data_IF_783454752330
#
_entry.id   IF_783454752330
#
_cell.length_a   1.000
_cell.length_b   1.000
_cell.length_c   1.000
_cell.angle_alpha   90.00
_cell.angle_beta   90.00
_cell.angle_gamma   90.00
#
_symmetry.space_group_name_H-M   'P 1'
#
loop_
_entity.id
_entity.type
_entity.pdbx_description
1 polymer ?
#
# COMPACT_ATOMS: atom_id res chain seq x y z
N UNK A 1 10.79 14.64 -5.59
CA UNK A 1 9.34 13.96 -5.30
C UNK A 1 8.87 13.18 -6.35
N UNK A 2 9.23 11.54 -6.07
CA UNK A 2 8.59 10.99 -7.35
C UNK A 2 6.78 11.50 -8.06
N UNK A 3 7.06 11.15 -9.12
CA UNK A 3 5.11 11.94 -9.40
C UNK A 3 3.99 10.90 -9.24
N UNK A 4 2.98 11.92 -9.41
CA UNK A 4 1.42 11.28 -8.43
C UNK A 4 1.42 9.47 -9.27
N UNK A 5 1.50 9.01 -10.20
CA UNK A 5 1.55 7.81 -10.95
C UNK A 5 2.52 6.93 -10.00
N UNK A 6 3.91 7.43 -9.46
CA UNK A 6 4.57 6.64 -8.56
C UNK A 6 4.30 6.28 -7.15
N UNK A 7 3.40 7.35 -6.91
CA UNK A 7 2.75 7.28 -5.08
C UNK A 7 1.54 5.86 -5.32
N UNK A 8 0.82 5.89 -6.43
CA UNK A 8 -0.34 5.51 -6.71
C UNK A 8 -0.03 4.13 -6.81
N UNK A 9 1.08 3.49 -6.85
CA UNK A 9 1.99 2.69 -7.65
C UNK A 9 2.29 1.80 -6.38
N UNK A 10 2.88 2.90 -5.68
CA UNK A 10 3.47 2.92 -4.31
C UNK A 10 2.66 2.15 -3.07
N UNK A 11 1.65 3.05 -3.23
CA UNK A 11 0.55 2.64 -2.02
C UNK A 11 -0.11 1.32 -2.74
N UNK A 12 -1.09 0.99 -3.62
CA UNK A 12 -1.20 -0.04 -4.01
C UNK A 12 -0.67 -1.56 -3.83
N UNK A 13 0.64 -1.45 -4.55
CA UNK A 13 1.64 -2.91 -4.23
C UNK A 13 2.06 -2.78 -2.81
N UNK A 14 2.32 -1.66 -2.03
CA UNK A 14 2.17 -2.10 -0.27
C UNK A 14 1.27 -2.19 0.35
N UNK A 15 0.30 -2.07 -0.43
CA UNK A 15 -1.02 -2.44 0.73
C UNK A 15 -1.49 -4.18 0.00
N UNK A 16 -1.03 -4.35 -0.75
CA UNK A 16 -1.33 -6.01 -1.50
C UNK A 16 -0.22 -6.71 -0.80
N UNK A 17 1.19 -6.26 -0.94
CA UNK A 17 1.77 -6.90 -0.02
C UNK A 17 1.79 -7.10 1.07
N UNK A 18 1.06 -6.55 2.03
CA UNK A 18 0.48 -6.61 3.60
C UNK A 18 -0.09 -8.01 3.65
N UNK A 19 -1.23 -7.93 2.93
CA UNK A 19 -2.02 -8.37 2.62
C UNK A 19 -1.35 -10.35 2.73
N UNK A 20 -0.66 -10.28 1.32
CA UNK A 20 0.19 -11.07 0.24
C UNK A 20 1.26 -11.75 1.84
N UNK A 21 1.94 -11.06 2.18
CA UNK A 21 3.28 -11.42 3.88
C UNK A 21 2.28 -12.15 4.87
N UNK A 22 1.35 -11.13 5.53
CA UNK A 22 0.44 -11.73 6.48
C UNK A 22 -0.43 -13.16 5.86
N UNK A 23 -0.49 -13.22 5.23
CA UNK A 23 -1.58 -14.66 4.43
C UNK A 23 -0.33 -15.40 4.40
N UNK A 24 0.96 -15.38 4.29
CA UNK A 24 1.78 -16.35 3.42
C UNK A 24 1.85 -16.81 1.62
N UNK A 25 1.00 -16.22 0.68
CA UNK A 25 0.67 -16.13 -0.69
C UNK A 25 1.43 -15.23 -0.86
N UNK A 26 1.73 -15.43 -2.49
CA UNK A 26 3.10 -14.50 -2.83
C UNK A 26 2.05 -13.43 -3.60
N UNK A 27 2.64 -12.45 -3.50
CA UNK A 27 2.03 -10.92 -3.82
C UNK A 27 1.60 -10.85 -5.60
N UNK A 28 1.02 -10.19 -5.80
CA UNK A 28 0.46 -10.15 -7.07
C UNK A 28 1.50 -9.12 -7.89
N UNK A 29 2.29 -9.47 -9.12
CA UNK A 29 2.62 -8.62 -9.96
C UNK A 29 2.42 -7.54 -10.70
N UNK A 30 2.36 -6.72 -10.17
CA UNK A 30 1.75 -5.52 -10.29
C UNK A 30 2.83 -4.39 -10.86
N UNK A 31 3.74 -4.11 -12.22
CA UNK A 31 4.54 -3.70 -12.71
C UNK A 31 4.04 -1.88 -12.53
N UNK A 32 5.37 -1.46 -12.35
CA UNK A 32 5.02 0.56 -12.35
C UNK A 32 4.69 1.05 -13.48
N UNK A 33 4.46 0.28 -14.86
CA UNK A 33 4.33 0.86 -16.20
C UNK A 33 2.41 0.73 -16.54
N UNK A 34 2.16 0.64 -15.59
CA UNK A 34 0.61 -0.19 -15.61
C UNK A 34 -0.41 1.00 -15.33
N UNK A 35 0.31 2.09 -14.63
CA UNK A 35 0.19 2.74 -13.67
C UNK A 35 0.64 4.52 -14.22
N UNK A 36 -0.19 5.09 -15.87
CA UNK A 36 0.01 5.78 -16.19
C UNK A 36 -0.82 7.39 -16.19
N UNK A 37 -1.96 6.41 -16.50
CA UNK A 37 -3.36 7.58 -16.64
C UNK A 37 -4.61 7.52 -15.64
N UNK A 38 -5.71 8.35 -15.68
CA UNK A 38 -6.21 8.31 -14.10
C UNK A 38 -7.18 6.85 -14.38
N UNK A 39 -7.40 6.33 -15.25
CA UNK A 39 -8.67 5.30 -15.57
C UNK A 39 -7.23 4.51 -15.32
N UNK A 40 -6.42 4.07 -15.49
CA UNK A 40 -5.22 3.15 -15.12
C UNK A 40 -5.15 3.00 -13.51
N UNK A 41 -5.19 4.23 -12.99
CA UNK A 41 -5.15 4.23 -10.95
C UNK A 41 -5.95 3.74 -10.67
N UNK A 42 -7.45 4.62 -11.16
CA UNK A 42 -8.76 3.68 -10.37
C UNK A 42 -8.54 2.23 -10.79
N UNK A 43 -8.29 1.27 -12.00
CA UNK A 43 -8.68 0.30 -12.16
C UNK A 43 -8.04 -0.81 -11.14
N UNK A 44 -6.52 -0.26 -10.93
CA UNK A 44 -5.44 -0.46 -10.25
C UNK A 44 -5.90 -0.36 -8.23
N UNK A 45 -6.61 0.56 -7.96
CA UNK A 45 -6.80 1.24 -6.45
C UNK A 45 -8.43 -0.06 -6.79
N UNK A 46 -8.97 -0.30 -7.23
CA UNK A 46 -9.95 -1.45 -7.33
C UNK A 46 -9.20 -2.73 -7.14
N UNK A 47 -8.55 -3.01 -7.79
CA UNK A 47 -7.84 -4.28 -7.79
C UNK A 47 -7.35 -4.94 -7.01
N UNK A 48 -6.85 -4.13 -5.83
CA UNK A 48 -6.04 -4.16 -4.93
C UNK A 48 -7.17 -3.75 -3.67
N UNK A 49 -8.02 -3.04 -3.92
CA UNK A 49 -9.23 -2.79 -2.80
C UNK A 49 -9.64 -4.21 -2.77
N UNK A 50 -9.69 -5.29 -4.21
CA UNK A 50 -10.32 -6.30 -3.56
C UNK A 50 -9.90 -7.47 -2.95
N UNK A 51 -8.49 -7.01 -3.42
CA UNK A 51 -7.57 -8.12 -2.70
C UNK A 51 -7.40 -8.20 -0.95
N UNK A 52 -7.62 -6.51 -0.63
CA UNK A 52 -7.65 -6.60 0.62
C UNK A 52 -9.19 -6.61 1.29
N UNK A 53 -10.18 -6.26 0.87
CA UNK A 53 -11.25 -6.75 1.23
C UNK A 53 -11.46 -8.69 1.51
N UNK A 54 -11.05 -9.70 0.51
CA UNK A 54 -10.89 -10.68 0.43
C UNK A 54 -9.84 -11.13 1.36
N UNK A 55 -9.37 -10.52 2.22
CA UNK A 55 -7.95 -10.75 3.03
C UNK A 55 -8.37 -11.54 4.40
N UNK A 56 -8.18 -12.77 4.42
CA UNK A 56 -8.72 -13.80 5.74
C UNK A 56 -7.88 -13.37 7.01
N UNK A 57 -8.57 -12.46 8.06
CA UNK A 57 -8.42 -12.06 9.07
C UNK A 57 -8.07 -13.06 9.93
N UNK A 58 -8.44 -14.10 9.77
CA UNK A 58 -8.05 -15.36 10.93
C UNK A 58 -6.57 -15.81 10.54
N UNK A 59 -6.44 -16.01 9.22
CA UNK A 59 -4.82 -16.01 9.11
C UNK A 59 -4.08 -15.47 9.29
N UNK A 60 -4.36 -13.99 8.80
CA UNK A 60 -3.42 -12.72 9.16
C UNK A 60 -3.18 -12.82 10.78
N UNK A 61 -4.35 -12.80 11.46
CA UNK A 61 -4.14 -13.61 12.88
C UNK A 61 -3.24 -14.22 13.69
N UNK A 62 -3.50 -15.58 13.08
CA UNK A 62 -2.67 -16.74 13.06
C UNK A 62 -1.34 -16.76 12.62
N UNK A 63 -1.02 -15.75 11.53
CA UNK A 63 0.80 -15.91 11.04
C UNK A 63 1.13 -14.50 11.56
N UNK A 64 0.78 -14.10 12.57
CA UNK A 64 1.72 -12.95 12.97
C UNK A 64 3.05 -13.05 13.18
N UNK A 65 3.33 -13.92 14.19
CA UNK A 65 4.84 -13.76 14.30
C UNK A 65 5.55 -15.06 13.81
N UNK A 66 4.90 -15.11 12.14
CA UNK A 66 5.50 -15.99 11.16
C UNK A 66 6.47 -15.06 10.77
N UNK A 67 7.86 -15.27 9.85
CA UNK A 67 8.92 -14.40 9.38
C UNK A 67 8.46 -14.37 8.04
N UNK A 68 8.95 -13.17 7.44
CA UNK A 68 8.36 -12.46 5.74
C UNK A 68 10.09 -12.15 5.77
N UNK A 69 10.38 -12.57 4.66
CA UNK A 69 11.81 -12.18 3.85
C UNK A 69 11.49 -10.43 3.01
N UNK A 70 11.62 -9.36 3.51
CA UNK A 70 11.44 -8.15 2.42
C UNK A 70 13.08 -7.46 1.99
N UNK A 71 12.49 -7.01 1.24
CA UNK A 71 14.01 -6.42 0.58
C UNK A 71 14.12 -5.20 0.83
N UNK A 72 15.43 -4.47 1.57
CA UNK A 72 15.48 -2.90 1.86
C UNK A 72 16.57 -2.71 0.87
N UNK A 73 16.39 -2.74 0.02
CA UNK A 73 17.32 -2.69 -1.28
C UNK A 73 18.09 -3.62 -2.34
N UNK A 74 18.53 -3.41 -3.64
CA UNK A 74 19.66 -4.60 -4.28
C UNK A 74 20.20 -5.38 -3.09
N UNK A 75 20.22 -6.27 -2.98
CA UNK A 75 21.22 -7.62 -2.56
C UNK A 75 20.79 -7.34 -0.72
N UNK A 76 20.08 -6.42 -0.46
CA UNK A 76 19.84 -7.01 1.29
C UNK A 76 18.05 -7.44 1.33
N UNK A 77 17.99 -8.84 1.75
CA UNK A 77 16.88 -9.22 2.37
C UNK A 77 16.97 -9.05 3.50
N UNK A 78 15.97 -9.16 4.41
CA UNK A 78 16.06 -8.97 5.87
C UNK A 78 14.81 -9.79 6.05
N UNK A 79 14.42 -10.80 7.50
CA UNK A 79 13.56 -10.94 7.73
C UNK A 79 13.03 -10.55 9.41
N UNK A 80 11.50 -10.31 8.70
CA UNK A 80 10.97 -9.94 9.82
C UNK A 80 9.49 -10.38 10.35
N UNK A 81 9.21 -10.32 11.62
CA UNK A 81 8.09 -11.17 11.78
C UNK A 81 6.54 -10.55 11.15
N UNK A 82 5.56 -11.01 10.47
CA UNK A 82 4.47 -10.85 9.85
C UNK A 82 4.40 -9.15 10.78
N UNK A 83 3.82 -9.23 11.53
CA UNK A 83 3.38 -8.25 12.67
C UNK A 83 4.19 -6.80 12.30
N UNK A 84 5.64 -7.43 12.80
CA UNK A 84 6.06 -5.70 12.60
C UNK A 84 6.87 -5.42 11.44
N UNK A 85 6.12 -6.14 10.50
CA UNK A 85 6.33 -5.44 8.85
C UNK A 85 4.95 -5.01 8.68
N UNK A 86 3.95 -5.43 9.12
CA UNK A 86 2.45 -4.81 8.80
C UNK A 86 2.70 -3.66 9.46
N UNK A 87 2.90 -3.61 10.78
CA UNK A 87 2.95 -2.39 11.44
C UNK A 87 4.28 -1.41 11.29
N UNK A 88 5.40 -1.64 11.45
CA UNK A 88 6.65 -1.11 11.07
C UNK A 88 7.00 -0.74 9.98
N UNK A 89 6.87 -1.27 8.86
CA UNK A 89 7.40 -1.00 7.48
C UNK A 89 5.84 -0.73 6.72
N UNK A 90 4.67 -1.37 6.52
CA UNK A 90 3.82 -1.83 5.25
C UNK A 90 2.97 -0.35 5.78
N UNK A 91 2.23 -0.38 6.79
CA UNK A 91 1.23 0.77 7.46
C UNK A 91 1.61 1.77 7.35
N UNK A 92 2.94 2.22 7.60
CA UNK A 92 3.31 3.63 7.58
C UNK A 92 3.73 3.59 6.21
N UNK A 93 4.55 3.08 5.43
CA UNK A 93 4.26 3.42 3.62
C UNK A 93 3.33 3.79 3.56
N UNK A 94 1.87 2.99 3.16
CA UNK A 94 0.67 3.11 2.98
C UNK A 94 0.40 4.91 3.30
N UNK A 95 0.54 5.38 4.38
CA UNK A 95 0.28 6.73 4.83
C UNK A 95 1.14 7.60 4.20
N UNK A 96 2.29 7.14 3.87
CA UNK A 96 3.71 8.21 3.61
C UNK A 96 2.86 8.32 1.78
N UNK A 97 2.88 7.56 1.30
CA UNK A 97 2.60 7.73 -0.29
C UNK A 97 0.78 8.18 -0.38
N UNK A 98 0.19 7.88 0.52
CA UNK A 98 -1.29 9.07 0.47
C UNK A 98 -0.75 10.01 0.70
N UNK A 99 -0.06 10.40 1.55
CA UNK A 99 0.19 11.80 2.29
C UNK A 99 1.00 12.51 0.93
N UNK A 100 2.09 11.57 0.60
CA UNK A 100 2.68 12.38 -0.66
C UNK A 100 2.14 12.40 -1.97
N UNK A 101 1.01 12.07 -2.29
CA UNK A 101 -0.40 12.05 -3.49
C UNK A 101 -1.49 12.75 -3.66
N UNK A 102 -1.88 12.97 -2.14
CA UNK A 102 -2.42 14.22 -1.03
C UNK A 102 -1.64 15.60 -1.98
N UNK A 103 -0.25 15.62 -1.36
CA UNK A 103 0.23 17.12 -1.74
C UNK A 103 0.63 17.10 -2.83
N UNK A 104 0.87 16.63 -3.88
CA UNK A 104 0.95 16.62 -5.33
C UNK A 104 -0.04 17.40 -5.81
N UNK A 105 -1.09 16.54 -5.47
CA UNK A 105 -2.56 16.84 -6.30
C UNK A 105 -3.26 18.40 -5.73
N UNK A 106 -2.89 18.57 -4.06
CA UNK A 106 -3.67 20.00 -3.48
C UNK A 106 -2.07 21.36 -4.52
N UNK A 107 -0.92 20.97 -4.57
CA UNK A 107 -0.19 21.51 -5.47
C UNK A 107 -0.38 21.63 -6.56
N UNK A 108 -0.99 21.40 -7.16
CA UNK A 108 -1.20 21.20 -8.57
C UNK A 108 -2.76 22.12 -8.75
N UNK A 109 -3.21 22.73 -7.69
CA UNK A 109 -4.09 23.82 -7.61
C UNK A 109 -5.74 22.65 -7.49
N UNK A 110 -6.29 21.52 -7.26
CA UNK A 110 -6.62 21.03 -6.89
C UNK A 110 -7.17 21.26 -5.43
N UNK A 111 -8.45 21.50 -5.25
CA UNK A 111 -9.40 21.96 -3.80
C UNK A 111 -9.53 21.18 -2.82
N UNK A 112 -8.24 20.35 -2.52
CA UNK A 112 -8.64 19.65 -1.61
C UNK A 112 -8.39 19.80 -0.18
N UNK A 113 -8.59 19.61 0.28
CA UNK A 113 -8.50 19.61 2.24
C UNK A 113 -7.85 18.77 2.95
N UNK A 114 -7.94 19.17 4.19
CA UNK A 114 -7.61 18.51 5.49
C UNK A 114 -8.69 17.34 5.29
N UNK A 115 -9.92 17.26 5.07
CA UNK A 115 -11.02 16.62 5.28
C UNK A 115 -10.93 15.89 4.09
N UNK A 116 -10.63 15.61 3.21
CA UNK A 116 -10.47 15.00 1.85
C UNK A 116 -9.47 13.66 2.27
N UNK A 117 -8.66 14.00 2.80
CA UNK A 117 -7.14 12.95 3.51
C UNK A 117 -7.78 12.08 4.90
N UNK A 118 -8.50 13.08 5.93
CA UNK A 118 -8.84 12.15 6.46
C UNK A 118 -10.32 11.52 7.21
N UNK A 119 -10.63 11.97 6.20
CA UNK A 119 -12.35 11.51 6.36
C UNK A 119 -12.36 9.73 6.59
N UNK A 120 -11.59 9.35 5.77
CA UNK A 120 -11.71 8.01 6.06
C UNK A 120 -10.92 7.09 7.14
N UNK A 121 -10.65 7.56 8.04
CA UNK A 121 -10.02 7.36 9.20
C UNK A 121 -11.18 7.57 10.56
N UNK A 122 -11.77 8.55 10.61
CA UNK A 122 -12.80 8.77 11.09
C UNK A 122 -13.85 7.53 11.24
N UNK A 123 -14.04 6.79 11.88
CA UNK A 123 -14.97 5.81 12.44
C UNK A 123 -16.03 6.30 11.99
N UNK A 124 -16.65 5.50 11.06
CA UNK A 124 -18.22 5.78 10.25
C UNK A 124 -19.12 5.18 11.19
#
# INVERSE_FOLDING_TARGET
>A
MLDLSSRVHFLTNTAQKIVARTTGVEPLSLPRDDCTIFEAYYKRIAQVLEIVEKADKGLVLKREGKTVTIGLGPGKPTDIECRDYAQGHGIPNVFFHLTAAYAILRKEGIGLGKQDHAKSFKSQ
#
